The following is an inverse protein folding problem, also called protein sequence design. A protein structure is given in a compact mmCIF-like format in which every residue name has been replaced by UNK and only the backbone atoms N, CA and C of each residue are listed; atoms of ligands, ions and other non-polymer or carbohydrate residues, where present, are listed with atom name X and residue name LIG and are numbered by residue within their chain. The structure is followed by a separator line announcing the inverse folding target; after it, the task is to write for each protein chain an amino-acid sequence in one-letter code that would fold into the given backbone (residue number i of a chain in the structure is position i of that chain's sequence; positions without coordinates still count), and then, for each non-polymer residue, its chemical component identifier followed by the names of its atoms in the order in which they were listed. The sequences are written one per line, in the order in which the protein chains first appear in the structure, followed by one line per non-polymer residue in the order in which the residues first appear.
data_IF_272241311974
#
_entry.id   IF_272241311974
#
_cell.length_a   1.000
_cell.length_b   1.000
_cell.length_c   1.000
_cell.angle_alpha   90.00
_cell.angle_beta   90.00
_cell.angle_gamma   90.00
#
_symmetry.space_group_name_H-M   'P 1'
#
loop_
_entity.id
_entity.type
_entity.pdbx_description
1 polymer ?
#
# COMPACT_ATOMS: atom_id res chain seq x y z
N UNK A 1 3.68 22.55 -16.27
CA UNK A 1 4.19 20.89 -16.46
C UNK A 1 3.49 19.95 -15.62
N UNK A 2 2.80 19.07 -15.96
CA UNK A 2 1.75 18.26 -15.26
C UNK A 2 3.05 17.34 -14.85
N UNK A 3 2.73 17.34 -13.26
CA UNK A 3 3.42 15.93 -12.20
C UNK A 3 3.08 14.86 -13.09
N UNK A 4 3.97 13.67 -13.47
CA UNK A 4 3.99 12.51 -13.74
C UNK A 4 3.14 11.77 -12.50
N UNK A 5 2.84 10.80 -12.90
CA UNK A 5 1.83 10.32 -11.99
C UNK A 5 2.43 9.24 -10.77
N UNK A 6 4.04 8.90 -10.86
CA UNK A 6 4.95 9.00 -10.05
C UNK A 6 5.06 9.87 -9.02
N UNK A 7 4.89 10.73 -9.32
CA UNK A 7 5.76 12.15 -8.39
C UNK A 7 3.97 12.74 -7.64
N UNK A 8 2.52 12.09 -8.20
CA UNK A 8 1.79 12.38 -7.30
C UNK A 8 1.36 10.76 -6.22
N UNK A 9 1.84 10.19 -6.36
CA UNK A 9 2.24 9.03 -5.75
C UNK A 9 2.43 9.48 -4.85
N UNK A 10 4.15 9.68 -4.89
CA UNK A 10 4.93 9.73 -4.04
C UNK A 10 4.72 11.02 -2.95
N UNK A 11 4.31 11.66 -3.77
CA UNK A 11 3.64 13.48 -2.77
C UNK A 11 2.70 12.69 -1.78
N UNK A 12 1.83 12.04 -2.13
CA UNK A 12 0.71 11.20 -1.29
C UNK A 12 1.79 10.80 -0.31
N UNK A 13 2.47 9.52 -0.92
CA UNK A 13 3.44 8.61 -0.12
C UNK A 13 4.15 9.78 1.32
N UNK A 14 4.32 11.13 0.92
CA UNK A 14 5.62 11.67 2.23
C UNK A 14 4.09 12.56 3.54
N UNK A 15 3.40 12.54 3.07
CA UNK A 15 2.44 12.68 3.81
C UNK A 15 2.54 11.75 5.62
N UNK A 16 2.50 12.01 6.46
CA UNK A 16 2.80 11.52 7.73
C UNK A 16 1.65 10.85 7.95
N UNK A 17 0.39 11.52 7.45
CA UNK A 17 -1.04 11.02 7.97
C UNK A 17 -1.45 9.72 7.22
N UNK A 18 -0.74 9.58 5.70
CA UNK A 18 -0.93 8.88 4.70
C UNK A 18 -0.74 6.95 5.17
N UNK A 19 0.60 7.11 5.95
CA UNK A 19 1.17 6.12 6.87
C UNK A 19 0.42 5.30 8.39
N UNK A 20 -0.01 6.27 8.50
CA UNK A 20 -0.51 6.16 10.04
C UNK A 20 -2.01 4.86 9.62
N UNK A 21 -1.99 4.27 10.50
CA UNK A 21 -0.96 3.69 11.92
C UNK A 21 0.27 3.19 11.73
N UNK A 22 0.70 2.88 10.66
CA UNK A 22 1.75 1.94 10.19
C UNK A 22 2.99 2.74 10.15
N UNK A 23 3.06 4.38 11.10
CA UNK A 23 4.52 5.08 10.34
C UNK A 23 5.78 4.64 10.51
N UNK A 24 5.94 3.77 10.82
CA UNK A 24 7.31 2.87 11.63
C UNK A 24 7.60 1.74 10.09
N UNK A 25 6.93 1.86 9.56
CA UNK A 25 7.35 0.88 8.29
C UNK A 25 7.53 1.70 6.90
N UNK A 26 6.96 3.34 7.43
CA UNK A 26 7.70 4.30 6.45
C UNK A 26 9.25 4.07 5.90
N UNK A 27 9.60 3.65 4.19
CA UNK A 27 11.03 4.14 4.32
C UNK A 27 11.37 5.56 4.54
N UNK A 28 13.20 5.37 4.95
CA UNK A 28 13.32 6.62 4.13
C UNK A 28 13.69 7.23 2.62
N UNK A 29 13.48 8.60 2.31
CA UNK A 29 13.08 8.55 0.56
C UNK A 29 13.84 8.22 -0.52
N UNK A 30 15.50 7.99 0.15
CA UNK A 30 16.46 7.33 -0.43
C UNK A 30 16.75 5.61 -0.30
N UNK A 31 15.74 5.10 0.75
CA UNK A 31 15.55 3.85 1.01
C UNK A 31 14.80 3.13 0.11
N UNK A 32 15.56 2.24 -0.72
CA UNK A 32 14.32 1.52 -1.24
C UNK A 32 13.21 0.96 0.03
N UNK A 33 11.94 0.52 -1.41
CA UNK A 33 11.37 -0.30 -0.24
C UNK A 33 11.32 -2.28 -0.99
N UNK A 34 11.59 -2.55 0.79
CA UNK A 34 12.01 -4.02 0.40
C UNK A 34 10.31 -4.75 -0.16
N UNK A 35 10.14 -5.67 -0.27
CA UNK A 35 9.18 -6.40 -0.60
C UNK A 35 8.46 -6.96 0.86
N UNK A 36 9.65 -7.44 1.50
CA UNK A 36 8.77 -7.52 3.11
C UNK A 36 8.45 -6.88 3.74
N UNK A 37 8.74 -5.37 3.41
CA UNK A 37 7.90 -4.26 4.28
C UNK A 37 7.07 -3.57 3.16
N UNK A 38 6.75 -4.10 1.92
CA UNK A 38 5.54 -4.21 0.96
C UNK A 38 4.32 -5.20 1.48
N UNK A 39 4.95 -6.04 2.26
CA UNK A 39 4.23 -7.21 2.69
C UNK A 39 3.54 -6.99 3.70
N UNK A 40 3.79 -6.34 4.56
CA UNK A 40 3.46 -6.00 6.04
C UNK A 40 2.33 -4.69 6.03
N UNK A 41 2.86 -3.66 4.98
CA UNK A 41 1.85 -2.78 4.80
C UNK A 41 0.59 -2.91 4.28
N UNK A 42 1.13 -4.37 3.18
CA UNK A 42 -0.30 -4.71 2.72
C UNK A 42 -1.16 -5.28 3.50
N UNK A 43 -0.61 -6.19 4.33
CA UNK A 43 -1.01 -6.64 5.78
C UNK A 43 -1.82 -5.92 6.98
N UNK A 44 -1.36 -5.03 7.03
CA UNK A 44 -1.93 -3.57 7.54
C UNK A 44 -3.04 -3.19 7.20
N UNK A 45 -2.44 -2.46 6.21
CA UNK A 45 -3.94 -1.77 5.31
C UNK A 45 -4.72 -2.20 5.03
N UNK A 46 -4.33 -3.32 3.87
CA UNK A 46 -5.15 -4.28 3.22
C UNK A 46 -6.14 -5.37 4.06
N UNK A 47 -5.40 -5.64 4.93
CA UNK A 47 -6.32 -6.53 6.36
C UNK A 47 -7.76 -5.60 7.26
N UNK A 48 -6.92 -4.38 7.09
CA UNK A 48 -8.01 -3.66 7.91
C UNK A 48 -9.13 -2.87 6.64
N UNK A 49 -9.01 -3.29 5.24
CA UNK A 49 -9.73 -3.36 4.18
C UNK A 49 -10.60 -4.11 4.09
N UNK A 50 -10.22 -4.99 4.20
CA UNK A 50 -10.99 -6.54 4.31
C UNK A 50 -11.80 -6.84 5.50
N UNK A 51 -11.61 -6.41 7.02
CA UNK A 51 -12.34 -6.52 7.35
C UNK A 51 -13.51 -5.60 7.77
N UNK A 52 -13.42 -4.38 7.15
CA UNK A 52 -14.61 -3.56 6.23
C UNK A 52 -15.26 -3.94 5.25
N UNK A 53 -14.23 -4.55 3.98
CA UNK A 53 -15.58 -5.54 3.68
C UNK A 53 -16.59 -6.76 3.63
N UNK A 54 -16.23 -7.44 4.56
CA UNK A 54 -16.45 -8.59 5.46
C UNK A 54 -17.39 -7.84 6.81
N UNK A 55 -17.22 -7.09 7.47
CA UNK A 55 -17.94 -6.27 8.39
C UNK A 55 -19.64 -5.80 7.24
N UNK A 56 -19.42 -5.29 5.86
CA UNK A 56 -19.74 -4.62 5.12
C UNK A 56 -21.01 -5.75 4.55
N UNK A 57 -20.38 -6.75 3.85
CA UNK A 57 -20.77 -8.30 3.80
C UNK A 57 -21.84 -8.73 4.99
N UNK A 58 -21.49 -8.51 6.26
CA UNK A 58 -22.37 -9.14 7.11
C UNK A 58 -23.30 -8.09 7.22
N UNK A 59 -23.34 -7.18 7.10
CA UNK A 59 -24.74 -5.89 7.40
C UNK A 59 -25.56 -5.75 6.47
N UNK A 60 -25.25 -6.43 4.97
CA UNK A 60 -25.92 -6.26 3.89
C UNK A 60 -27.03 -7.69 3.58
N UNK A 61 -26.50 -8.65 4.15
CA UNK A 61 -26.83 -9.86 3.94
C UNK A 61 -27.61 -10.67 4.61
N UNK A 62 -28.54 -11.04 5.43
CA UNK A 62 -29.46 -12.22 6.34
C UNK A 62 -28.39 -13.37 6.90
N UNK A 63 -28.20 -14.01 5.56
CA UNK A 63 -27.25 -15.09 6.06
C UNK A 63 -26.15 -15.28 5.13
N UNK A 64 -24.95 -15.09 6.11
CA UNK A 64 -23.73 -14.36 5.15
C UNK A 64 -23.14 -15.67 5.34
N UNK A 65 -22.89 -16.43 4.07
CA UNK A 65 -21.79 -18.09 4.18
C UNK A 65 -19.82 -17.07 4.49
N UNK A 66 -19.76 -18.29 5.32
CA UNK A 66 -18.34 -18.12 5.79
C UNK A 66 -17.25 -18.19 4.75
N UNK A 67 -17.41 -18.89 3.70
CA UNK A 67 -16.55 -19.45 2.67
C UNK A 67 -16.37 -17.93 2.14
N UNK A 68 -17.78 -17.59 1.14
CA UNK A 68 -17.95 -16.37 0.83
C UNK A 68 -17.38 -15.24 1.41
N UNK A 69 -17.45 -14.76 3.40
CA UNK A 69 -16.40 -13.46 3.66
C UNK A 69 -14.93 -14.14 3.63
N UNK A 70 -14.72 -15.27 3.45
CA UNK A 70 -13.03 -15.76 3.36
C UNK A 70 -12.09 -16.01 2.50
N UNK A 71 -13.74 -15.78 1.44
CA UNK A 71 -12.95 -15.02 -0.18
C UNK A 71 -12.80 -13.79 -0.30
N UNK A 72 -13.89 -13.26 -0.26
CA UNK A 72 -13.95 -12.01 -0.02
C UNK A 72 -12.67 -10.69 1.02
N UNK A 73 -12.67 -11.53 1.51
CA UNK A 73 -11.43 -10.75 2.78
C UNK A 73 -10.56 -11.64 1.71
N UNK A 74 -9.78 -12.33 1.34
CA UNK A 74 -8.88 -12.79 0.42
C UNK A 74 -8.67 -12.07 -0.76
N UNK A 75 -9.44 -11.98 -1.40
CA UNK A 75 -9.47 -10.87 -2.81
C UNK A 75 -9.62 -9.49 -2.55
N UNK A 76 -9.87 -8.75 -1.46
CA UNK A 76 -9.78 -7.59 -1.03
C UNK A 76 -8.35 -7.59 -0.67
N UNK A 77 -7.37 -8.23 0.38
CA UNK A 77 -5.68 -8.41 0.24
C UNK A 77 -5.12 -8.60 -0.89
N UNK A 78 -5.63 -9.44 -1.67
CA UNK A 78 -4.82 -9.55 -3.00
C UNK A 78 -5.08 -8.57 -4.10
N UNK A 79 -6.46 -7.92 -4.27
CA UNK A 79 -6.32 -6.36 -5.10
C UNK A 79 -5.18 -5.65 -4.58
N UNK A 80 -5.43 -5.40 -3.03
CA UNK A 80 -4.74 -4.01 -2.30
C UNK A 80 -3.16 -4.12 -2.35
N UNK A 81 -2.91 -5.77 -2.29
CA UNK A 81 -1.21 -5.87 -2.55
C UNK A 81 -0.70 -5.90 -4.21
N UNK A 82 -1.80 -6.21 -4.86
CA UNK A 82 -1.65 -5.53 -6.47
C UNK A 82 -1.38 -4.22 -6.87
N UNK A 83 -2.69 -3.46 -6.37
CA UNK A 83 -2.37 -1.87 -6.51
C UNK A 83 -1.10 -1.35 -5.64
N UNK A 84 -0.96 -1.61 -4.57
CA UNK A 84 0.00 -0.85 -3.81
C UNK A 84 1.55 -1.54 -4.36
N UNK A 85 1.40 -2.90 -5.39
CA UNK A 85 2.80 -3.10 -5.83
C UNK A 85 2.81 -1.87 -7.42
N UNK A 86 1.99 -2.29 -8.23
CA UNK A 86 1.95 -1.15 -9.09
C UNK A 86 2.45 0.11 -8.93
N UNK A 87 1.71 0.82 -7.86
CA UNK A 87 1.52 2.31 -7.74
C UNK A 87 2.85 2.85 -7.01
N UNK A 88 3.22 2.37 -5.35
CA UNK A 88 3.35 2.61 -4.22
C UNK A 88 4.93 1.79 -3.99
N UNK A 89 4.81 0.81 -4.28
CA UNK A 89 6.36 -0.29 -4.78
C UNK A 89 6.98 0.54 -5.60
N UNK A 90 6.08 0.83 -7.01
CA UNK A 90 7.17 1.01 -8.04
C UNK A 90 7.83 2.55 -8.45
N UNK A 91 6.60 3.61 -7.42
CA UNK A 91 6.59 4.63 -7.83
C UNK A 91 8.10 5.14 -6.56
N UNK A 92 7.82 4.35 -5.69
CA UNK A 92 8.76 4.83 -4.54
C UNK A 92 10.54 4.10 -4.70
N UNK A 93 10.56 3.15 -5.60
CA UNK A 93 11.72 2.34 -5.93
C UNK A 93 12.54 3.45 -7.00
N UNK A 94 11.65 3.84 -7.71
CA UNK A 94 12.18 4.85 -8.73
C UNK A 94 12.84 6.18 -8.10
N UNK A 95 11.79 6.41 -7.26
CA UNK A 95 12.16 7.77 -6.51
C UNK A 95 13.75 7.55 -5.83
N UNK A 96 13.70 6.15 -4.94
CA UNK A 96 14.88 6.08 -3.95
C UNK A 96 16.14 5.81 -4.97
N UNK A 97 15.92 5.41 -6.24
CA UNK A 97 17.38 5.01 -6.88
C UNK A 97 17.95 6.44 -7.54
N UNK A 98 16.75 7.52 -7.91
CA UNK A 98 16.88 9.12 -8.39
C UNK A 98 17.68 9.71 -7.33
N UNK A 99 17.14 9.45 -6.30
CA UNK A 99 18.24 10.40 -5.01
C UNK A 99 19.00 9.50 -4.91
N UNK A 100 19.34 8.41 -4.71
CA UNK A 100 20.57 7.75 -4.53
C UNK A 100 21.52 8.21 -5.33
N UNK A 101 21.39 8.17 -7.12
CA UNK A 101 22.11 8.33 -8.05
C UNK A 101 22.83 10.27 -7.64
N UNK A 102 22.01 11.06 -7.39
CA UNK A 102 22.13 12.47 -7.04
C UNK A 102 23.17 12.65 -5.63
N UNK A 103 22.64 11.68 -4.65
CA UNK A 103 23.62 11.87 -3.62
C UNK A 103 25.31 10.95 -3.86
N UNK A 104 25.70 10.21 -4.71
CA UNK A 104 27.04 10.10 -5.21
C UNK A 104 27.40 10.81 -6.43
N UNK A 105 27.45 11.67 -6.06
CA UNK A 105 28.37 12.66 -7.43
C UNK A 105 29.91 11.97 -7.31
N UNK A 106 30.43 11.58 -7.66
CA UNK A 106 31.82 11.01 -7.61
C UNK A 106 32.45 12.20 -7.51
#
# INVERSE_FOLDING_TARGET
MARSWDDRVNALSDQDWAWWPLLSLRPLREQALSHARLLQIVLGFGGVCACFSVLLYWLLFDTPDWLVAASLAGVTVALFYAAARLTLYRSWNRRAARLRSDVDPL
#
